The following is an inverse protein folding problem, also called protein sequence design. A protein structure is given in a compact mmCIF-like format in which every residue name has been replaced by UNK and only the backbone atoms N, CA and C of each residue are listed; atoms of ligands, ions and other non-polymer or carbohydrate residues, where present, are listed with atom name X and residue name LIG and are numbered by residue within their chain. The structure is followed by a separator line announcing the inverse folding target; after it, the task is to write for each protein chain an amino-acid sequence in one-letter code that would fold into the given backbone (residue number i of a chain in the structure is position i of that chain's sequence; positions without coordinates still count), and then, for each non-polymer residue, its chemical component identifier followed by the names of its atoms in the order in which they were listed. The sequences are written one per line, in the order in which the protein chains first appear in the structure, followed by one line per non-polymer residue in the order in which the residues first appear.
data_IF_309000689851
#
_entry.id   IF_309000689851
#
_cell.length_a   1.000
_cell.length_b   1.000
_cell.length_c   1.000
_cell.angle_alpha   90.00
_cell.angle_beta   90.00
_cell.angle_gamma   90.00
#
_symmetry.space_group_name_H-M   'P 1'
#
loop_
_entity.id
_entity.type
_entity.pdbx_description
1 polymer ?
#
# COMPACT_ATOMS: atom_id res chain seq x y z
N UNK A 1 61.21 2.95 20.73
CA UNK A 1 60.26 1.59 20.37
C UNK A 1 58.63 2.25 20.63
N UNK A 2 58.66 3.02 21.71
CA UNK A 2 57.33 3.58 22.39
C UNK A 2 56.84 4.52 21.38
N UNK A 3 57.27 5.31 20.82
CA UNK A 3 56.81 6.16 19.89
C UNK A 3 55.87 6.05 18.96
N UNK A 4 56.16 4.39 18.49
CA UNK A 4 55.33 4.21 16.66
C UNK A 4 54.30 3.41 17.59
N UNK A 5 54.23 2.98 18.83
CA UNK A 5 53.07 2.12 19.42
C UNK A 5 52.08 3.05 19.64
N UNK A 6 52.02 4.70 20.61
CA UNK A 6 51.78 5.55 20.49
C UNK A 6 50.78 6.15 19.20
N UNK A 7 51.32 6.32 18.06
CA UNK A 7 50.97 6.58 16.87
C UNK A 7 50.16 5.85 16.15
N UNK A 8 50.38 4.57 16.47
CA UNK A 8 49.33 3.55 15.98
C UNK A 8 47.98 3.67 16.54
N UNK A 9 48.21 3.56 17.89
CA UNK A 9 47.00 3.51 18.36
C UNK A 9 46.48 5.21 18.60
N UNK A 10 46.77 6.20 18.55
CA UNK A 10 45.94 7.34 18.12
C UNK A 10 45.76 7.33 16.89
N UNK A 11 46.53 7.15 15.34
CA UNK A 11 45.63 6.59 14.77
C UNK A 11 44.76 5.55 14.24
N UNK A 12 44.41 4.73 14.87
CA UNK A 12 43.42 4.00 15.30
C UNK A 12 41.96 4.50 15.89
N UNK A 13 42.61 5.50 16.81
CA UNK A 13 41.28 5.82 17.59
C UNK A 13 40.17 6.86 16.67
N UNK A 14 41.35 7.36 16.31
CA UNK A 14 40.87 8.78 15.19
C UNK A 14 40.09 8.00 13.87
N UNK A 15 41.07 7.00 13.87
CA UNK A 15 40.00 5.81 12.17
C UNK A 15 38.65 5.63 12.95
N UNK A 16 38.69 4.73 13.80
CA UNK A 16 37.31 4.58 14.81
C UNK A 16 36.20 5.76 15.21
N UNK A 17 36.80 7.02 15.76
CA UNK A 17 36.12 8.02 15.55
C UNK A 17 35.77 8.59 14.03
N UNK A 18 36.31 8.52 13.31
CA UNK A 18 35.81 9.00 12.19
C UNK A 18 34.83 8.05 11.42
N UNK A 19 35.07 6.97 11.11
CA UNK A 19 34.71 5.89 10.75
C UNK A 19 32.82 5.63 11.58
N UNK A 20 32.75 6.02 12.31
CA UNK A 20 31.49 6.22 12.99
C UNK A 20 30.77 6.68 12.75
N UNK A 21 31.26 7.93 12.70
CA UNK A 21 30.08 9.01 11.57
C UNK A 21 29.98 8.78 10.36
N UNK A 22 30.81 7.89 9.53
CA UNK A 22 30.43 7.82 7.88
C UNK A 22 29.85 6.29 7.70
N UNK A 23 29.79 5.58 8.80
CA UNK A 23 28.94 4.45 8.85
C UNK A 23 27.85 4.46 9.24
N UNK A 24 27.36 5.49 9.99
CA UNK A 24 26.08 6.05 10.39
C UNK A 24 25.03 6.20 9.21
N UNK A 25 25.78 6.75 7.82
CA UNK A 25 25.10 6.41 6.57
C UNK A 25 24.05 4.91 6.11
N UNK A 26 23.28 4.72 7.20
CA UNK A 26 22.48 3.53 7.02
C UNK A 26 21.89 3.24 5.65
N UNK A 27 23.07 2.84 4.70
CA UNK A 27 22.46 1.93 3.45
C UNK A 27 20.78 1.41 3.60
N UNK A 28 19.91 2.34 4.31
CA UNK A 28 18.58 1.95 4.34
C UNK A 28 18.61 1.97 2.22
N UNK A 29 18.74 0.68 1.35
CA UNK A 29 17.75 0.71 0.25
C UNK A 29 16.41 1.57 0.74
N UNK A 30 16.87 3.11 0.29
CA UNK A 30 15.39 3.50 0.31
C UNK A 30 13.71 3.77 -0.42
N UNK A 31 13.93 2.22 -0.59
CA UNK A 31 12.70 2.03 -1.44
C UNK A 31 11.97 0.59 -0.67
N UNK A 32 12.37 0.07 0.31
CA UNK A 32 10.85 -0.63 0.95
C UNK A 32 10.82 -0.18 2.43
N UNK A 33 11.44 1.26 3.38
CA UNK A 33 10.46 1.43 4.15
C UNK A 33 10.13 2.64 4.16
N UNK A 34 10.27 3.29 2.96
CA UNK A 34 9.58 4.17 2.41
C UNK A 34 8.27 4.34 1.72
N UNK A 35 7.98 2.91 1.37
CA UNK A 35 6.45 2.87 1.00
C UNK A 35 5.30 2.76 1.72
N UNK A 36 5.33 1.40 2.98
CA UNK A 36 3.99 1.81 3.78
C UNK A 36 3.81 3.06 4.71
N UNK A 37 5.11 4.06 5.08
CA UNK A 37 4.89 4.88 5.88
C UNK A 37 4.33 5.78 4.86
N UNK A 38 4.56 6.24 3.74
CA UNK A 38 4.07 7.16 2.44
C UNK A 38 2.75 6.89 1.82
N UNK A 39 2.41 5.61 2.01
CA UNK A 39 1.10 5.24 1.79
C UNK A 39 0.07 5.42 2.89
N UNK A 40 0.53 5.21 4.12
CA UNK A 40 -0.42 5.66 5.06
C UNK A 40 -0.35 7.16 5.29
N UNK A 41 1.02 7.88 5.16
CA UNK A 41 0.88 9.89 5.08
C UNK A 41 -0.07 10.00 4.23
N UNK A 42 -0.36 9.53 3.02
CA UNK A 42 -0.68 10.14 1.71
C UNK A 42 -2.42 9.33 1.48
N UNK A 43 -2.84 8.21 2.29
CA UNK A 43 -4.11 7.96 2.08
C UNK A 43 -5.08 8.95 2.61
N UNK A 44 -5.99 8.74 1.81
CA UNK A 44 -7.26 9.99 1.85
C UNK A 44 -7.82 9.92 3.39
N UNK A 45 -7.53 10.76 3.91
CA UNK A 45 -7.93 11.10 5.66
C UNK A 45 -7.12 10.29 6.39
N UNK A 46 -5.82 10.24 6.61
CA UNK A 46 -5.28 9.37 6.89
C UNK A 46 -5.45 8.58 8.44
N UNK A 47 -5.88 9.53 9.91
CA UNK A 47 -6.15 9.63 10.58
C UNK A 47 -7.47 8.65 10.58
N UNK A 48 -8.19 8.83 9.64
CA UNK A 48 -9.71 7.87 9.71
C UNK A 48 -9.35 6.78 8.97
N UNK A 49 -8.19 6.77 8.11
CA UNK A 49 -8.01 5.75 7.34
C UNK A 49 -7.38 4.49 8.46
N UNK A 50 -6.37 4.56 8.86
CA UNK A 50 -5.75 4.01 9.75
C UNK A 50 -6.64 3.31 10.90
N UNK A 51 -7.72 4.14 11.36
CA UNK A 51 -8.42 3.50 12.20
C UNK A 51 -9.58 2.85 11.92
N UNK A 52 -10.34 2.94 10.77
CA UNK A 52 -11.58 2.01 10.49
C UNK A 52 -11.43 1.70 9.02
N UNK A 53 -9.98 1.54 8.59
CA UNK A 53 -9.34 0.83 7.80
C UNK A 53 -8.08 0.18 6.92
N UNK A 54 -7.56 0.15 6.02
CA UNK A 54 -5.96 -0.05 5.57
C UNK A 54 -5.78 1.02 4.30
N UNK A 55 -4.25 1.82 4.42
CA UNK A 55 -3.91 2.78 3.64
C UNK A 55 -4.04 1.70 2.15
N UNK A 56 -4.41 2.22 1.12
CA UNK A 56 -4.53 1.35 -0.36
C UNK A 56 -4.08 2.11 -1.53
N UNK A 57 -3.51 1.55 -2.84
CA UNK A 57 -3.52 2.43 -4.03
C UNK A 57 -4.30 1.97 -4.82
N UNK A 58 -4.96 2.97 -5.53
CA UNK A 58 -6.09 2.59 -6.85
C UNK A 58 -5.71 2.41 -8.01
N UNK A 59 -5.85 1.86 -8.91
CA UNK A 59 -5.07 1.83 -10.28
C UNK A 59 -6.40 1.85 -11.15
N UNK A 60 -6.23 3.38 -11.90
CA UNK A 60 -6.98 2.71 -12.65
C UNK A 60 -6.29 2.76 -14.24
N UNK A 61 -6.47 1.59 -14.65
CA UNK A 61 -6.20 1.04 -16.08
C UNK A 61 -6.73 0.42 -16.64
N UNK A 62 -6.92 0.73 -18.45
CA UNK A 62 -7.95 -0.03 -18.99
C UNK A 62 -7.51 -1.03 -19.88
N UNK A 63 -8.20 -2.41 -19.55
CA UNK A 63 -7.53 -3.50 -20.48
C UNK A 63 -8.79 -3.41 -22.02
N UNK A 64 -7.82 -3.52 -23.09
CA UNK A 64 -8.40 -3.26 -24.54
C UNK A 64 -8.34 -4.76 -25.02
N UNK A 65 -9.61 -5.21 -25.36
CA UNK A 65 -10.00 -6.84 -25.93
C UNK A 65 -9.84 -5.97 -27.53
N UNK A 66 -9.52 -6.17 -28.44
CA UNK A 66 -9.59 -6.17 -30.04
C UNK A 66 -10.22 -7.85 -30.39
N UNK A 67 -11.00 -7.60 -31.19
CA UNK A 67 -11.45 -8.67 -31.90
C UNK A 67 -10.95 -9.16 -33.15
N UNK A 68 -10.86 -7.96 -33.98
CA UNK A 68 -10.05 -8.29 -35.20
C UNK A 68 -8.96 -7.34 -35.44
N UNK A 69 -7.40 -7.66 -35.28
CA UNK A 69 -6.98 -9.03 -34.83
C UNK A 69 -7.63 -9.08 -33.66
N UNK A 70 -7.70 -10.83 -33.04
CA UNK A 70 -8.05 -10.74 -31.64
C UNK A 70 -6.46 -10.37 -31.04
N UNK A 71 -6.35 -9.17 -30.32
CA UNK A 71 -5.10 -8.53 -29.16
C UNK A 71 -5.66 -8.06 -27.80
N UNK A 72 -4.96 -8.06 -27.04
CA UNK A 72 -5.29 -7.18 -25.80
C UNK A 72 -4.00 -6.47 -25.63
N UNK A 73 -4.78 -5.32 -25.04
CA UNK A 73 -3.42 -4.39 -24.90
C UNK A 73 -3.78 -3.74 -23.47
N UNK A 74 -3.10 -3.10 -22.45
CA UNK A 74 -3.24 -2.51 -21.53
C UNK A 74 -2.68 -1.11 -21.59
N UNK A 75 -3.40 -0.04 -21.19
CA UNK A 75 -2.87 0.89 -20.62
C UNK A 75 -2.00 1.72 -19.70
N UNK A 76 -1.52 2.46 -19.53
CA UNK A 76 -0.38 2.34 -18.72
C UNK A 76 -1.04 3.29 -17.65
N UNK A 77 -0.97 2.62 -16.17
CA UNK A 77 -1.98 2.57 -14.90
C UNK A 77 -1.89 4.42 -14.44
N UNK A 78 -2.24 4.72 -13.87
CA UNK A 78 -2.59 5.45 -12.48
C UNK A 78 -2.49 5.65 -11.67
N UNK A 79 -2.41 6.24 -10.47
CA UNK A 79 -1.83 5.47 -9.28
C UNK A 79 -2.22 6.49 -8.52
N UNK A 80 -3.63 6.36 -7.73
CA UNK A 80 -3.71 7.00 -6.55
C UNK A 80 -3.96 6.66 -5.29
N UNK A 81 -3.64 7.38 -4.34
CA UNK A 81 -3.80 6.83 -2.87
C UNK A 81 -5.40 6.70 -2.44
N UNK A 82 -5.55 5.63 -2.03
CA UNK A 82 -6.79 4.93 -1.50
C UNK A 82 -7.03 4.72 0.25
N UNK A 83 -8.25 4.31 0.62
CA UNK A 83 -8.29 3.82 1.47
C UNK A 83 -9.67 2.85 0.68
N UNK A 84 -9.23 1.55 1.86
CA UNK A 84 -10.24 0.26 1.61
C UNK A 84 -10.64 -0.06 3.58
N UNK A 85 -11.84 0.31 3.97
CA UNK A 85 -12.60 0.26 4.68
C UNK A 85 -12.98 -1.51 5.27
N UNK A 86 -12.77 -1.26 6.59
CA UNK A 86 -12.85 -2.41 7.37
C UNK A 86 -15.00 -2.88 7.26
N UNK A 87 -15.49 -3.85 6.84
CA UNK A 87 -16.37 -3.92 6.80
C UNK A 87 -17.52 -3.41 7.96
N UNK A 88 -17.06 -4.01 9.09
CA UNK A 88 -17.67 -3.29 10.12
C UNK A 88 -17.98 -1.60 10.39
N UNK A 89 -17.21 -1.29 9.78
CA UNK A 89 -17.10 0.43 9.55
C UNK A 89 -17.66 1.27 8.74
N UNK A 90 -18.19 0.64 7.61
CA UNK A 90 -18.46 1.17 6.29
C UNK A 90 -19.94 1.71 6.41
N UNK A 91 -20.73 2.03 7.51
CA UNK A 91 -21.91 2.27 7.61
C UNK A 91 -21.73 3.63 8.04
N UNK A 92 -20.78 3.46 9.25
CA UNK A 92 -20.34 4.94 10.57
C UNK A 92 -19.42 6.03 9.74
N UNK A 93 -18.44 5.61 8.56
CA UNK A 93 -17.79 6.11 8.08
C UNK A 93 -18.56 7.19 6.80
N UNK A 94 -19.57 6.42 5.80
CA UNK A 94 -19.59 6.63 4.77
C UNK A 94 -21.52 7.21 4.98
N UNK A 95 -22.00 6.37 5.44
CA UNK A 95 -23.66 6.30 5.75
C UNK A 95 -23.55 7.39 6.71
N UNK A 96 -23.13 7.71 7.94
CA UNK A 96 -23.42 8.87 8.33
C UNK A 96 -22.99 9.63 8.10
N UNK A 97 -21.94 10.17 6.86
CA UNK A 97 -21.35 11.39 6.32
C UNK A 97 -23.13 11.82 4.72
N UNK A 98 -23.57 10.80 4.77
CA UNK A 98 -24.28 10.43 3.69
C UNK A 98 -23.64 10.23 2.30
N UNK A 99 -22.72 9.95 2.29
CA UNK A 99 -21.84 9.43 0.97
C UNK A 99 -22.78 8.17 0.31
N UNK A 100 -23.25 7.29 0.84
CA UNK A 100 -23.71 6.48 0.37
C UNK A 100 -24.96 6.10 0.99
N UNK A 101 -26.28 5.14 0.40
CA UNK A 101 -27.43 5.26 1.06
C UNK A 101 -27.56 3.51 1.35
N UNK A 102 -28.90 2.95 2.37
CA UNK A 102 -28.52 1.85 2.70
C UNK A 102 -29.17 1.03 1.35
N UNK A 103 -29.65 1.25 0.12
CA UNK A 103 -29.69 0.56 -0.99
C UNK A 103 -28.30 -0.20 -1.55
N UNK A 104 -27.52 1.02 -1.02
CA UNK A 104 -25.99 1.16 -2.24
C UNK A 104 -25.70 -0.19 -0.74
N UNK A 105 -25.64 0.03 0.21
CA UNK A 105 -24.50 -0.70 1.35
C UNK A 105 -25.38 -2.14 1.43
N UNK A 106 -26.54 -2.15 1.20
CA UNK A 106 -26.59 -3.32 0.88
C UNK A 106 -26.54 -4.22 -0.17
N UNK A 107 -26.58 -3.57 -1.09
CA UNK A 107 -26.32 -4.20 -2.65
C UNK A 107 -24.78 -4.62 -2.69
N UNK A 108 -24.02 -3.63 -2.12
CA UNK A 108 -22.26 -4.26 -2.38
C UNK A 108 -22.30 -5.20 -1.34
N UNK A 109 -22.89 -5.30 0.10
CA UNK A 109 -22.61 -6.62 1.06
C UNK A 109 -23.09 -7.79 0.64
N UNK A 110 -24.34 -7.95 -0.79
CA UNK A 110 -25.07 -9.12 -1.46
C UNK A 110 -23.98 -10.18 -1.03
N UNK A 111 -22.53 -10.01 -1.56
CA UNK A 111 -21.27 -11.06 -1.75
C UNK A 111 -20.72 -10.28 0.05
N UNK A 112 -20.74 -11.59 0.78
CA UNK A 112 -20.34 -11.48 2.22
C UNK A 112 -18.78 -10.71 2.45
N UNK A 113 -17.92 -11.08 1.02
CA UNK A 113 -17.11 -10.48 1.03
C UNK A 113 -16.30 -8.89 0.58
N UNK A 114 -17.29 -8.33 0.05
CA UNK A 114 -17.08 -7.08 -0.50
C UNK A 114 -17.32 -5.87 0.69
N UNK A 115 -16.93 -5.29 0.47
CA UNK A 115 -16.35 -3.62 1.21
C UNK A 115 -16.32 -2.63 0.72
N UNK A 116 -16.03 -1.51 1.33
CA UNK A 116 -16.00 -0.04 0.76
C UNK A 116 -14.48 0.34 0.89
N UNK A 117 -14.40 0.82 -0.79
CA UNK A 117 -12.96 1.78 -0.50
C UNK A 117 -12.92 2.92 -1.09
N UNK A 118 -12.40 4.22 -1.16
CA UNK A 118 -12.36 5.22 -1.56
C UNK A 118 -11.05 5.74 -2.05
N UNK A 119 -11.31 7.11 -2.53
CA UNK A 119 -10.17 7.87 -3.36
C UNK A 119 -10.55 9.02 -3.06
N UNK A 120 -9.63 10.25 -2.73
CA UNK A 120 -9.89 11.35 -2.31
C UNK A 120 -10.69 12.10 -0.88
N UNK A 121 -10.34 13.23 -0.33
CA UNK A 121 -10.89 12.97 0.41
C UNK A 121 -12.74 12.86 1.38
N UNK A 122 -13.12 12.34 1.87
CA UNK A 122 -14.58 12.17 1.87
C UNK A 122 -15.43 13.25 2.50
N UNK A 123 -15.02 14.62 2.41
CA UNK A 123 -15.06 15.94 2.76
C UNK A 123 -15.45 16.69 1.32
N UNK A 124 -14.57 16.12 0.61
CA UNK A 124 -14.32 16.88 -0.46
C UNK A 124 -14.51 15.71 -2.03
N UNK A 125 -15.93 15.54 -2.55
CA UNK A 125 -16.78 14.56 -3.55
C UNK A 125 -15.22 13.43 -3.40
N UNK A 126 -15.89 12.46 -2.41
CA UNK A 126 -14.82 10.83 -2.76
C UNK A 126 -14.82 10.47 -3.87
N UNK A 127 -14.42 9.41 -4.73
CA UNK A 127 -14.76 8.54 -5.39
C UNK A 127 -14.79 7.41 -4.75
N UNK A 128 -16.26 6.79 -4.59
CA UNK A 128 -16.56 5.44 -3.85
C UNK A 128 -16.67 3.93 -4.52
N UNK A 129 -15.72 3.04 -4.29
CA UNK A 129 -16.01 1.63 -4.92
C UNK A 129 -16.49 0.76 -4.12
N UNK A 130 -16.95 0.28 -4.50
CA UNK A 130 -17.47 -1.49 -3.85
C UNK A 130 -16.33 -2.09 -4.34
N UNK A 131 -15.69 -2.69 -3.82
CA UNK A 131 -14.66 -3.56 -3.81
C UNK A 131 -14.54 -4.94 -3.28
N UNK A 132 -14.21 -6.35 -3.70
CA UNK A 132 -14.04 -7.44 -3.39
C UNK A 132 -13.36 -7.77 -2.84
N UNK A 133 -13.10 -8.58 -1.14
CA UNK A 133 -11.94 -9.00 -0.59
C UNK A 133 -11.86 -10.82 -1.32
N UNK A 134 -10.31 -10.84 -2.12
CA UNK A 134 -10.39 -12.28 -2.23
C UNK A 134 -9.63 -13.02 -0.95
N UNK A 135 -10.11 -13.34 -0.88
CA UNK A 135 -9.29 -14.71 0.80
C UNK A 135 -8.71 -16.17 0.22
N UNK A 136 -8.85 -15.78 -0.97
CA UNK A 136 -8.35 -17.25 -2.07
C UNK A 136 -6.78 -16.50 -2.45
N UNK A 137 -6.48 -15.30 -2.96
CA UNK A 137 -5.24 -14.59 -3.43
C UNK A 137 -4.20 -14.94 -1.81
N UNK A 138 -4.70 -14.87 -0.51
CA UNK A 138 -4.82 -15.19 0.59
C UNK A 138 -3.52 -17.07 0.94
N UNK A 139 -4.28 -17.82 0.50
CA UNK A 139 -3.98 -18.56 0.54
C UNK A 139 -3.19 -19.21 -0.90
N UNK A 140 -2.92 -19.03 -1.81
CA UNK A 140 -2.17 -18.69 -3.17
C UNK A 140 -0.58 -18.53 -2.68
N UNK A 141 -0.66 -17.35 -1.80
CA UNK A 141 0.52 -16.38 -1.81
C UNK A 141 1.31 -17.92 -0.53
N UNK A 142 0.37 -18.68 0.04
CA UNK A 142 0.69 -19.66 1.09
C UNK A 142 1.22 -20.53 1.12
N UNK A 143 0.04 -21.66 -0.05
CA UNK A 143 -0.11 -22.53 -0.42
C UNK A 143 1.40 -23.59 -1.48
N UNK A 144 2.19 -22.43 -2.68
CA UNK A 144 2.92 -23.25 -3.15
C UNK A 144 3.58 -21.76 -3.70
N UNK A 145 4.45 -21.02 -3.16
CA UNK A 145 5.53 -20.19 -4.54
C UNK A 145 5.89 -20.74 -5.21
N UNK A 146 6.04 -21.98 -5.66
CA UNK A 146 6.31 -22.63 -6.79
C UNK A 146 5.74 -22.69 -7.97
N UNK A 147 4.57 -22.62 -7.64
CA UNK A 147 3.00 -22.26 -9.12
C UNK A 147 3.03 -20.95 -9.74
N UNK A 148 2.90 -20.78 -10.58
CA UNK A 148 2.40 -19.03 -11.10
C UNK A 148 0.89 -19.00 -11.39
N UNK A 149 0.51 -17.50 -11.16
CA UNK A 149 -0.75 -17.42 -11.22
C UNK A 149 -1.45 -17.87 -12.62
N UNK A 150 -2.38 -18.66 -12.39
CA UNK A 150 -2.99 -19.58 -13.33
C UNK A 150 -2.17 -20.85 -13.71
N UNK A 151 -1.34 -21.46 -13.18
CA UNK A 151 -1.05 -22.80 -13.14
C UNK A 151 -1.83 -24.24 -12.69
N UNK A 152 -2.74 -24.81 -12.62
CA UNK A 152 -3.32 -25.70 -12.64
C UNK A 152 -2.87 -26.86 -12.39
#
# INVERSE_FOLDING_TARGET
ESLTKALLAGVFVLGVGAGVTVDSAINTNEKDLASRDAIDKNAPNPRLCSTYGASAMAFDQRVFVSFNPFNVYVSQADVKPACVLRQSNVVNVLQDRKLVNDKEVRECKQNVMNTWAYVGDLSDRPQLSCVYKSEDAQNEFLSNPKLGIGED
#
